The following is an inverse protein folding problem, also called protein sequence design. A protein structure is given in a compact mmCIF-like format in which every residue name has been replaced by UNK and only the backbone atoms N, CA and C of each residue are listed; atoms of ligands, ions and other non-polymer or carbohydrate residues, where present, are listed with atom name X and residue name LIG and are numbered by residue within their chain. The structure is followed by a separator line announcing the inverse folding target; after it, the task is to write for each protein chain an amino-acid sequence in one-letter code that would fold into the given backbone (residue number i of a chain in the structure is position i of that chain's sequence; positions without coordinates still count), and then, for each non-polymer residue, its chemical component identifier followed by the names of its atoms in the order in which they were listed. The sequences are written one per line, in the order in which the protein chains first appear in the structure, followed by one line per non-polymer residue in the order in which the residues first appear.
data_IF_486634707875
#
_entry.id   IF_486634707875
#
_cell.length_a   1.000
_cell.length_b   1.000
_cell.length_c   1.000
_cell.angle_alpha   90.00
_cell.angle_beta   90.00
_cell.angle_gamma   90.00
#
_symmetry.space_group_name_H-M   'P 1'
#
loop_
_entity.id
_entity.type
_entity.pdbx_description
1 polymer ?
#
# COMPACT_ATOMS: atom_id res chain seq x y z
N UNK A 1 0.73 -7.05 -7.13
CA UNK A 1 1.38 -5.95 -7.13
C UNK A 1 1.90 -5.44 -6.60
N UNK A 2 3.18 -4.62 -6.79
CA UNK A 2 4.35 -4.48 -5.73
C UNK A 2 3.88 -3.01 -5.53
N UNK A 3 3.27 -2.50 -4.26
CA UNK A 3 2.60 -1.09 -3.90
C UNK A 3 3.90 -0.16 -3.97
N UNK A 4 3.91 0.55 -4.64
CA UNK A 4 5.18 2.04 -4.85
C UNK A 4 5.27 2.37 -3.64
N UNK A 5 4.21 3.40 -2.78
CA UNK A 5 4.38 3.20 -1.18
C UNK A 5 4.90 2.73 -0.55
N UNK A 6 4.68 1.54 -0.41
CA UNK A 6 5.33 0.25 0.12
C UNK A 6 7.12 0.05 0.50
N UNK A 7 6.84 0.58 -1.02
CA UNK A 7 8.74 -0.24 -1.84
C UNK A 7 9.44 1.21 -0.82
N UNK A 8 8.83 2.31 -1.26
CA UNK A 8 9.55 3.32 -0.67
C UNK A 8 9.75 3.52 0.80
N UNK A 9 8.65 2.70 1.54
CA UNK A 9 8.30 3.36 3.22
C UNK A 9 7.82 4.47 3.22
N UNK A 10 6.86 4.54 2.47
CA UNK A 10 6.21 6.22 2.31
C UNK A 10 4.89 6.03 2.71
N UNK A 11 4.33 6.95 3.50
CA UNK A 11 2.57 7.51 3.33
C UNK A 11 1.99 7.62 1.86
N UNK A 12 0.69 6.78 1.52
CA UNK A 12 -0.43 7.63 0.72
C UNK A 12 -0.30 8.84 0.26
N UNK A 13 -0.62 9.47 1.62
CA UNK A 13 -0.65 11.31 1.25
C UNK A 13 0.72 11.57 1.60
N UNK A 14 1.88 11.25 1.34
CA UNK A 14 3.32 12.00 1.75
C UNK A 14 3.80 12.86 0.24
N UNK A 15 3.99 14.05 0.36
CA UNK A 15 4.29 14.56 -0.61
C UNK A 15 5.33 14.10 -1.33
N UNK A 16 5.37 15.11 -2.48
CA UNK A 16 6.64 14.78 -3.60
C UNK A 16 8.45 15.03 -2.54
N UNK A 17 8.36 16.20 -1.89
CA UNK A 17 9.63 16.40 -1.00
C UNK A 17 9.80 15.11 0.15
N UNK A 18 8.94 14.59 0.48
CA UNK A 18 8.79 13.49 1.19
C UNK A 18 9.15 12.22 0.39
N UNK A 19 8.29 11.67 -0.73
CA UNK A 19 8.69 10.76 -1.60
C UNK A 19 10.27 10.85 -2.39
N UNK A 20 10.70 11.87 -2.13
CA UNK A 20 12.09 12.54 -2.92
C UNK A 20 13.20 12.00 -2.03
N UNK A 21 13.08 12.23 -0.94
CA UNK A 21 13.92 12.19 0.49
C UNK A 21 13.67 10.66 0.73
N UNK A 22 12.94 9.53 0.49
CA UNK A 22 12.86 8.35 0.80
C UNK A 22 13.27 7.80 -0.21
N UNK A 23 13.37 8.01 -1.78
CA UNK A 23 13.99 7.12 -2.39
C UNK A 23 15.56 7.71 -2.26
N UNK A 24 15.91 9.15 -1.99
CA UNK A 24 17.34 9.69 -1.95
C UNK A 24 17.85 8.44 -0.82
N UNK A 25 16.97 8.26 0.38
CA UNK A 25 17.48 7.40 1.80
C UNK A 25 17.71 5.95 1.34
N UNK A 26 16.98 5.47 0.47
CA UNK A 26 16.87 4.29 -0.22
C UNK A 26 18.06 3.73 -1.18
N UNK A 27 18.24 4.61 -2.12
CA UNK A 27 19.44 4.67 -2.90
C UNK A 27 20.53 4.75 -2.05
N UNK A 28 20.84 5.62 -1.25
CA UNK A 28 21.95 5.38 0.20
C UNK A 28 22.57 4.51 0.91
N UNK A 29 21.31 3.57 1.11
CA UNK A 29 21.68 2.36 1.67
C UNK A 29 21.66 1.00 0.67
N UNK A 30 20.93 1.22 -0.57
CA UNK A 30 21.36 0.32 -1.52
C UNK A 30 21.91 0.62 -2.70
N UNK A 31 23.13 0.85 -2.53
CA UNK A 31 23.95 1.13 -3.78
C UNK A 31 23.70 -0.20 -4.82
N UNK A 32 24.44 0.68 -5.97
CA UNK A 32 23.60 -0.14 -7.29
C UNK A 32 25.12 -1.61 -7.24
N UNK A 33 25.67 -1.09 -6.91
CA UNK A 33 27.21 -2.13 -6.46
C UNK A 33 26.20 -3.26 -5.68
N UNK A 34 26.41 -3.22 -5.06
CA UNK A 34 25.58 -3.98 -3.50
C UNK A 34 24.10 -4.50 -3.83
N UNK A 35 23.01 -4.13 -4.48
CA UNK A 35 22.00 -4.67 -4.31
C UNK A 35 20.88 -4.39 -6.04
N UNK A 36 21.52 -4.97 -7.36
CA UNK A 36 20.88 -4.28 -8.11
C UNK A 36 19.43 -4.38 -8.54
N UNK A 37 18.65 -5.17 -7.92
CA UNK A 37 17.42 -5.67 -7.98
C UNK A 37 16.49 -4.71 -6.93
N UNK A 38 16.83 -4.69 -5.88
CA UNK A 38 15.89 -3.68 -4.67
C UNK A 38 16.77 -2.28 -5.69
N UNK A 39 17.41 -1.87 -5.81
CA UNK A 39 17.77 -0.66 -6.63
C UNK A 39 16.59 -0.79 -7.96
N UNK A 40 16.19 -1.03 -8.65
CA UNK A 40 15.68 -1.06 -10.04
C UNK A 40 14.28 -0.81 -9.43
N UNK A 41 13.82 -2.28 -8.25
CA UNK A 41 12.73 -2.36 -7.27
C UNK A 41 12.21 -0.66 -7.08
N UNK A 42 13.24 0.10 -6.33
CA UNK A 42 13.05 1.35 -5.55
C UNK A 42 12.80 2.39 -6.82
N UNK A 43 13.42 2.30 -7.72
CA UNK A 43 13.66 3.47 -8.95
C UNK A 43 12.44 3.04 -9.50
N UNK A 44 11.84 2.11 -10.12
CA UNK A 44 10.29 1.66 -11.11
C UNK A 44 9.51 2.26 -9.52
N UNK A 45 9.69 2.08 -8.34
CA UNK A 45 8.47 2.72 -7.45
C UNK A 45 8.23 4.03 -7.37
N UNK A 46 9.65 4.58 -7.57
CA UNK A 46 9.45 6.58 -7.56
C UNK A 46 9.45 6.66 -8.69
N UNK A 47 9.73 6.26 -9.86
CA UNK A 47 9.27 7.05 -11.37
C UNK A 47 7.73 6.75 -11.01
N UNK A 48 6.66 5.68 -10.29
CA UNK A 48 5.71 5.52 -10.65
C UNK A 48 4.44 6.26 -9.81
N UNK A 49 5.66 7.26 -8.67
CA UNK A 49 4.69 8.06 -7.87
C UNK A 49 5.38 9.41 -7.70
N UNK A 50 6.23 9.70 -8.39
CA UNK A 50 7.58 11.09 -8.30
C UNK A 50 6.57 12.27 -9.30
N UNK A 51 5.69 12.10 -9.82
CA UNK A 51 4.69 13.55 -10.16
C UNK A 51 3.15 13.32 -9.90
N UNK A 52 2.80 14.14 -9.76
CA UNK A 52 1.45 14.94 -9.27
C UNK A 52 0.24 14.08 -10.50
N UNK A 53 0.76 14.30 -11.74
CA UNK A 53 -0.12 13.61 -12.83
C UNK A 53 0.13 12.46 -12.96
N UNK A 54 0.94 11.13 -12.59
CA UNK A 54 1.20 10.36 -12.10
C UNK A 54 0.62 9.25 -11.11
N UNK A 55 0.29 10.30 -10.43
CA UNK A 55 -0.79 9.96 -9.19
C UNK A 55 -1.76 10.02 -9.51
N UNK A 56 -2.29 10.90 -10.61
CA UNK A 56 -3.94 11.12 -10.80
C UNK A 56 -4.19 10.31 -11.83
N UNK A 57 -3.12 9.90 -12.55
CA UNK A 57 -3.36 8.89 -13.15
C UNK A 57 -3.51 7.66 -12.91
N UNK A 58 -2.83 7.31 -11.85
CA UNK A 58 -3.36 6.29 -10.62
C UNK A 58 -4.00 5.67 -9.91
N UNK A 59 -4.60 7.23 -9.66
CA UNK A 59 -5.94 7.37 -8.75
C UNK A 59 -7.55 7.61 -10.24
N UNK A 60 -6.83 7.68 -10.74
CA UNK A 60 -8.37 8.10 -11.83
C UNK A 60 -8.16 6.94 -12.94
N UNK A 61 -7.05 5.86 -13.16
CA UNK A 61 -7.27 4.48 -13.97
C UNK A 61 -6.64 3.55 -13.71
N UNK A 62 -6.58 3.41 -12.43
CA UNK A 62 -6.05 2.08 -12.10
C UNK A 62 -7.38 1.61 -11.85
N UNK A 63 -7.59 0.79 -12.90
CA UNK A 63 -9.04 -0.40 -12.90
C UNK A 63 -8.22 -1.53 -12.04
N UNK A 64 -7.48 -1.42 -11.64
CA UNK A 64 -6.48 -2.86 -10.39
C UNK A 64 -7.54 -3.14 -9.68
N UNK A 65 -8.09 -4.43 -9.51
CA UNK A 65 -9.27 -5.05 -8.45
C UNK A 65 -8.90 -4.81 -7.16
N UNK A 66 -9.71 -4.29 -6.15
CA UNK A 66 -9.97 -3.57 -5.20
C UNK A 66 -9.11 -5.12 -4.17
N UNK A 67 -8.09 -4.88 -3.68
CA UNK A 67 -8.45 -5.73 -2.23
C UNK A 67 -9.08 -6.14 -1.64
N UNK A 68 -8.85 -7.31 -1.40
CA UNK A 68 -9.74 -8.28 -0.01
C UNK A 68 -9.82 -6.80 1.25
N UNK A 69 -8.75 -6.53 1.67
CA UNK A 69 -8.40 -5.77 2.73
C UNK A 69 -9.56 -3.95 2.17
N UNK A 70 -9.14 -3.64 1.49
CA UNK A 70 -9.88 -2.44 0.30
C UNK A 70 -11.81 -2.88 0.46
N UNK A 71 -12.13 -3.68 0.27
CA UNK A 71 -13.18 -4.30 0.26
C UNK A 71 -13.79 -4.22 2.08
N UNK A 72 -12.84 -5.13 3.03
CA UNK A 72 -13.23 -5.28 4.18
C UNK A 72 -12.85 -3.53 4.89
N UNK A 73 -12.08 -3.14 4.30
CA UNK A 73 -12.11 -1.32 5.00
C UNK A 73 -13.43 -0.97 4.46
N UNK A 74 -14.00 -0.52 3.53
CA UNK A 74 -15.11 -0.24 2.82
C UNK A 74 -16.28 -0.84 3.64
N UNK A 75 -16.36 -2.32 3.79
CA UNK A 75 -17.68 -2.57 4.39
C UNK A 75 -17.86 -2.19 5.61
N UNK A 76 -16.48 -2.38 6.53
CA UNK A 76 -16.16 -2.38 7.76
C UNK A 76 -16.99 -0.19 8.36
N UNK A 77 -16.58 0.67 7.11
CA UNK A 77 -17.37 1.50 7.77
C UNK A 77 -18.78 1.56 7.35
N UNK A 78 -19.58 1.34 6.98
CA UNK A 78 -21.26 0.61 6.57
C UNK A 78 -21.88 0.03 8.04
N UNK A 79 -20.62 -0.63 8.78
CA UNK A 79 -21.01 -1.66 9.71
C UNK A 79 -21.30 -1.09 11.57
N UNK A 80 -22.25 -1.01 11.64
CA UNK A 80 -22.53 -0.16 12.97
C UNK A 80 -21.97 -1.65 13.85
N UNK A 81 -21.13 -1.37 14.94
CA UNK A 81 -20.27 -2.35 16.09
C UNK A 81 -22.00 -2.93 16.82
N UNK A 82 -21.41 -4.01 16.73
CA UNK A 82 -23.22 -4.97 17.04
C UNK A 82 -22.53 -5.95 18.05
N UNK A 83 -22.54 -6.50 19.08
CA UNK A 83 -21.90 -7.88 20.16
C UNK A 83 -22.30 -9.17 18.86
N UNK A 84 -21.42 -9.60 19.02
CA UNK A 84 -21.38 -10.90 17.88
C UNK A 84 -22.15 -12.15 18.49
N UNK A 85 -23.43 -12.45 17.87
CA UNK A 85 -24.46 -13.35 18.42
C UNK A 85 -23.79 -14.27 19.10
N UNK A 86 -24.08 -15.49 20.30
CA UNK A 86 -23.67 -16.73 20.56
C UNK A 86 -23.41 -17.66 19.62
N UNK A 87 -24.30 -18.08 18.54
CA UNK A 87 -23.53 -18.93 17.52
C UNK A 87 -22.76 -18.71 16.65
N UNK A 88 -22.35 -17.38 16.54
CA UNK A 88 -21.31 -16.67 15.42
C UNK A 88 -19.79 -17.36 16.79
N UNK A 89 -20.26 -16.51 17.80
CA UNK A 89 -19.41 -16.71 19.17
C UNK A 89 -18.90 -18.38 18.96
N UNK A 90 -20.20 -19.50 19.19
CA UNK A 90 -19.72 -21.05 19.42
C UNK A 90 -19.12 -21.45 17.95
N UNK A 91 -19.32 -20.95 16.95
CA UNK A 91 -19.05 -20.99 15.02
C UNK A 91 -17.00 -20.41 15.25
N UNK A 92 -16.92 -19.87 15.74
CA UNK A 92 -15.62 -19.39 15.49
C UNK A 92 -14.44 -19.69 16.57
N UNK A 93 -15.22 -20.66 18.06
CA UNK A 93 -14.71 -21.62 18.59
C UNK A 93 -14.47 -23.05 18.76
N UNK A 94 -15.08 -23.45 17.43
CA UNK A 94 -15.02 -24.67 16.53
C UNK A 94 -15.95 -25.28 17.23
N UNK A 95 -16.79 -24.75 18.46
CA UNK A 95 -18.37 -25.70 18.95
C UNK A 95 -19.38 -25.73 18.08
N UNK A 96 -19.64 -26.73 18.16
CA UNK A 96 -20.25 -27.42 16.92
C UNK A 96 -21.66 -27.09 17.85
#
# INVERSE_FOLDING_TARGET
MIDPYRILGVDLTAADETIRAAYLAAIRESPPERDRERFESVRTAYEAICNHHRRLAHALFDCSLPTIDDLLSAVSSDFVPQPPTERRLLRLLGAK
#
